data_IF_395221581859
#
_entry.id   IF_395221581859
#
_cell.length_a   1.000
_cell.length_b   1.000
_cell.length_c   1.000
_cell.angle_alpha   90.00
_cell.angle_beta   90.00
_cell.angle_gamma   90.00
#
_symmetry.space_group_name_H-M   'P 1'
#
loop_
_entity.id
_entity.type
_entity.pdbx_description
1 polymer ?
#
# COMPACT_ATOMS: atom_id res chain seq x y z
N UNK A 1 -53.29 -23.97 -12.35
CA UNK A 1 -52.09 -23.59 -11.17
C UNK A 1 -52.33 -22.15 -11.88
N UNK A 2 -52.90 -21.14 -10.85
CA UNK A 2 -54.00 -19.53 -10.76
C UNK A 2 -52.68 -18.80 -11.69
N UNK A 3 -52.86 -17.47 -12.54
CA UNK A 3 -51.98 -16.73 -12.74
C UNK A 3 -51.04 -15.89 -11.81
N UNK A 4 -51.10 -15.98 -10.19
CA UNK A 4 -50.83 -15.14 -9.35
C UNK A 4 -49.89 -15.86 -9.20
N UNK A 5 -49.68 -17.75 -8.90
CA UNK A 5 -48.05 -18.38 -8.69
C UNK A 5 -47.09 -17.48 -9.47
N UNK A 6 -47.60 -17.82 -11.12
CA UNK A 6 -46.60 -17.49 -12.50
C UNK A 6 -45.92 -16.40 -11.97
N UNK A 7 -46.92 -15.02 -11.50
CA UNK A 7 -46.36 -14.08 -11.52
C UNK A 7 -45.34 -13.88 -10.49
N UNK A 8 -45.67 -14.76 -9.29
CA UNK A 8 -44.69 -14.73 -7.52
C UNK A 8 -43.16 -15.48 -8.28
N UNK A 9 -43.47 -16.34 -8.95
CA UNK A 9 -42.40 -17.22 -9.56
C UNK A 9 -41.08 -15.54 -10.08
N UNK A 10 -41.92 -15.28 -11.16
CA UNK A 10 -41.25 -14.20 -12.34
C UNK A 10 -40.60 -13.42 -10.69
N UNK A 11 -41.23 -12.96 -9.97
CA UNK A 11 -40.28 -12.09 -9.42
C UNK A 11 -39.60 -12.50 -8.32
N UNK A 12 -39.50 -13.57 -7.79
CA UNK A 12 -38.75 -14.38 -6.93
C UNK A 12 -37.30 -14.59 -7.44
N UNK A 13 -37.95 -14.72 -9.01
CA UNK A 13 -36.24 -15.29 -10.07
C UNK A 13 -35.91 -13.91 -9.88
N UNK A 14 -36.12 -12.53 -9.98
CA UNK A 14 -35.94 -11.41 -10.66
C UNK A 14 -34.78 -11.37 -9.50
N UNK A 15 -35.23 -11.11 -7.98
CA UNK A 15 -35.02 -10.90 -6.77
C UNK A 15 -33.84 -11.96 -6.87
N UNK A 16 -33.68 -12.79 -6.79
CA UNK A 16 -32.48 -14.06 -7.17
C UNK A 16 -31.60 -13.64 -8.05
N UNK A 17 -31.96 -13.08 -9.30
CA UNK A 17 -30.60 -12.18 -10.15
C UNK A 17 -30.44 -11.19 -9.63
N UNK A 18 -30.98 -10.22 -9.34
CA UNK A 18 -30.60 -8.70 -8.78
C UNK A 18 -29.68 -9.18 -7.57
N UNK A 19 -30.12 -9.96 -6.85
CA UNK A 19 -29.21 -10.65 -5.07
C UNK A 19 -27.57 -10.81 -5.96
N UNK A 20 -27.74 -12.39 -6.65
CA UNK A 20 -26.42 -12.21 -7.30
C UNK A 20 -25.81 -10.95 -8.06
N UNK A 21 -26.39 -10.54 -9.12
CA UNK A 21 -25.50 -9.34 -9.40
C UNK A 21 -24.96 -8.20 -8.79
N UNK A 22 -25.95 -8.11 -7.56
CA UNK A 22 -25.55 -7.16 -6.46
C UNK A 22 -23.95 -7.80 -5.34
N UNK A 23 -24.26 -9.43 -5.13
CA UNK A 23 -23.01 -9.58 -4.67
C UNK A 23 -21.95 -9.82 -5.42
N UNK A 24 -21.96 -9.97 -6.32
CA UNK A 24 -21.08 -10.14 -7.62
C UNK A 24 -20.24 -8.49 -7.68
N UNK A 25 -21.02 -7.78 -8.28
CA UNK A 25 -20.87 -6.37 -8.00
C UNK A 25 -20.18 -6.39 -6.82
N UNK A 26 -20.35 -6.10 -5.68
CA UNK A 26 -19.75 -5.28 -4.67
C UNK A 26 -18.23 -6.58 -4.11
N UNK A 27 -18.59 -7.34 -4.15
CA UNK A 27 -17.55 -8.36 -3.43
C UNK A 27 -16.52 -8.67 -4.66
N UNK A 28 -16.40 -8.73 -6.06
CA UNK A 28 -15.42 -8.86 -6.76
C UNK A 28 -15.38 -7.57 -7.89
N UNK A 29 -16.43 -6.42 -8.34
CA UNK A 29 -15.80 -5.65 -9.64
C UNK A 29 -16.03 -4.80 -8.48
N UNK A 30 -16.54 -4.11 -7.37
CA UNK A 30 -15.97 -2.73 -6.51
C UNK A 30 -14.67 -2.89 -5.53
N UNK A 31 -14.20 -4.00 -5.07
CA UNK A 31 -12.95 -3.92 -4.71
C UNK A 31 -11.56 -3.67 -5.96
N UNK A 32 -12.12 -4.62 -6.69
CA UNK A 32 -10.65 -4.18 -7.97
C UNK A 32 -10.93 -2.90 -8.11
N UNK A 33 -11.83 -1.83 -8.68
CA UNK A 33 -11.86 -0.67 -9.12
C UNK A 33 -11.74 0.45 -8.23
N UNK A 34 -12.07 0.08 -7.27
CA UNK A 34 -12.53 1.11 -5.59
C UNK A 34 -11.13 1.22 -4.79
N UNK A 35 -10.45 0.25 -4.81
CA UNK A 35 -9.14 0.15 -3.84
C UNK A 35 -8.90 1.49 -3.33
N UNK A 36 -8.78 1.68 -2.30
CA UNK A 36 -7.85 2.79 -1.73
C UNK A 36 -6.61 3.19 -2.20
N UNK A 37 -5.75 3.87 -2.93
CA UNK A 37 -4.49 4.04 -3.44
C UNK A 37 -3.68 4.93 -2.17
N UNK A 38 -2.94 4.49 -2.17
CA UNK A 38 -1.70 5.39 -1.35
C UNK A 38 -1.07 6.49 -2.49
N UNK A 39 -0.88 7.59 -1.80
CA UNK A 39 -0.10 8.68 -2.76
C UNK A 39 1.08 8.67 -2.81
N UNK A 40 1.72 9.10 -3.61
CA UNK A 40 3.10 9.25 -3.77
C UNK A 40 3.93 10.28 -2.65
N UNK A 41 3.19 11.20 -2.88
CA UNK A 41 3.44 12.44 -1.70
C UNK A 41 3.51 12.20 -0.32
N UNK A 42 2.21 11.17 -0.22
CA UNK A 42 2.16 10.98 1.14
C UNK A 42 3.16 10.24 1.65
N UNK A 43 3.43 9.32 0.75
CA UNK A 43 4.77 8.45 1.03
C UNK A 43 6.04 9.30 1.68
N UNK A 44 6.16 9.65 0.49
CA UNK A 44 7.26 11.10 0.75
C UNK A 44 7.60 11.80 2.20
N UNK A 45 6.08 12.45 2.22
CA UNK A 45 5.95 13.21 3.44
C UNK A 45 6.45 12.56 4.72
N UNK A 46 5.69 11.38 4.99
CA UNK A 46 6.19 10.36 5.69
C UNK A 46 7.58 10.03 6.31
N UNK A 47 8.20 9.87 4.74
CA UNK A 47 9.52 9.59 5.06
C UNK A 47 10.24 10.85 5.73
N UNK A 48 10.16 11.75 4.93
CA UNK A 48 10.76 12.96 5.63
C UNK A 48 10.69 13.24 6.80
N UNK A 49 9.69 13.21 7.01
CA UNK A 49 9.35 13.10 8.69
C UNK A 49 10.08 12.21 9.61
N UNK A 50 10.04 11.18 8.49
CA UNK A 50 11.23 9.63 9.64
C UNK A 50 12.35 10.14 9.35
N UNK A 51 13.16 11.53 8.54
CA UNK A 51 14.21 11.01 7.45
C UNK A 51 14.87 9.94 6.93
N UNK A 52 14.28 9.05 6.14
CA UNK A 52 14.22 8.03 5.60
C UNK A 52 14.19 8.38 4.23
N UNK A 53 15.14 7.41 3.28
CA UNK A 53 15.10 7.47 1.67
C UNK A 53 14.49 6.45 1.33
N UNK A 54 13.40 6.73 0.54
CA UNK A 54 12.59 6.08 0.00
C UNK A 54 13.26 5.15 -1.13
N UNK A 55 13.06 3.24 -1.04
CA UNK A 55 13.24 2.66 -1.75
C UNK A 55 12.59 2.20 -2.52
N UNK A 56 11.34 1.21 -1.81
CA UNK A 56 10.12 0.75 -2.73
C UNK A 56 8.78 0.46 -2.03
N UNK A 57 7.72 0.76 -2.66
CA UNK A 57 6.87 0.57 -1.62
C UNK A 57 6.06 -0.60 -2.88
N UNK A 58 5.13 -1.51 -2.09
CA UNK A 58 4.30 -2.74 -2.54
C UNK A 58 3.26 -2.71 -1.64
N UNK A 59 2.39 -3.86 -2.37
CA UNK A 59 0.87 -4.07 -1.99
C UNK A 59 1.14 -5.43 -1.11
N UNK A 60 0.46 -5.54 0.25
CA UNK A 60 0.75 -7.29 0.59
C UNK A 60 0.47 -8.11 0.00
N UNK A 61 1.62 -9.19 0.34
CA UNK A 61 0.84 -10.89 -0.47
C UNK A 61 0.16 -11.24 0.72
N UNK A 62 -0.01 -12.17 0.44
CA UNK A 62 -1.40 -13.45 0.78
C UNK A 62 -0.56 -13.56 2.52
N UNK A 63 0.85 -13.71 2.62
CA UNK A 63 1.55 -14.35 3.87
C UNK A 63 2.05 -13.08 4.55
N UNK A 64 2.27 -12.38 4.53
CA UNK A 64 2.35 -10.49 4.66
C UNK A 64 1.22 -10.48 5.32
N UNK A 65 -0.14 -10.46 4.58
CA UNK A 65 -1.59 -10.01 5.38
C UNK A 65 -1.61 -10.97 6.54
N UNK A 66 -1.09 -12.53 6.48
CA UNK A 66 -1.74 -13.38 7.39
C UNK A 66 -1.07 -13.54 8.88
N UNK A 67 -0.07 -12.25 9.05
CA UNK A 67 1.08 -11.91 9.96
C UNK A 67 -0.40 -10.67 10.81
N UNK A 68 -1.00 -10.08 10.26
CA UNK A 68 -2.37 -9.26 10.95
C UNK A 68 -1.04 -7.74 11.55
N UNK A 69 -0.29 -7.38 10.96
CA UNK A 69 0.52 -6.10 11.92
C UNK A 69 -0.36 -5.33 12.33
N UNK A 70 -1.33 -5.27 11.48
CA UNK A 70 -2.33 -4.27 12.68
C UNK A 70 -3.52 -4.62 13.76
N UNK A 71 -2.97 -6.11 13.98
CA UNK A 71 -3.74 -6.69 15.12
C UNK A 71 -5.43 -6.50 15.07
N UNK A 72 -6.19 -6.77 13.94
CA UNK A 72 -7.18 -6.86 13.74
C UNK A 72 -7.51 -8.34 14.12
N UNK A 73 -9.14 -8.25 14.78
CA UNK A 73 -9.79 -9.39 15.23
C UNK A 73 -10.30 -9.55 14.04
N UNK A 74 -10.61 -11.11 14.21
CA UNK A 74 -11.28 -12.17 12.67
C UNK A 74 -12.74 -11.92 13.17
N UNK A 75 -13.46 -11.13 11.91
CA UNK A 75 -14.99 -11.53 12.39
C UNK A 75 -15.67 -10.24 11.26
N UNK A 76 -16.67 -10.27 11.58
CA UNK A 76 -17.56 -9.63 10.74
C UNK A 76 -18.36 -8.82 11.46
N UNK A 77 -17.80 -7.69 11.15
CA UNK A 77 -18.32 -6.20 12.11
C UNK A 77 -18.99 -5.58 11.29
N UNK A 78 -20.22 -4.65 11.67
CA UNK A 78 -21.08 -4.15 10.38
C UNK A 78 -20.53 -2.79 9.89
N UNK A 79 -18.93 -2.02 10.46
CA UNK A 79 -18.18 -1.37 9.82
C UNK A 79 -17.04 -1.74 8.69
N UNK A 80 -17.14 -3.03 8.77
CA UNK A 80 -16.33 -3.69 7.93
C UNK A 80 -17.07 -3.78 6.50
N UNK A 81 -18.62 -3.67 6.18
CA UNK A 81 -19.54 -3.87 5.25
C UNK A 81 -19.57 -2.33 4.51
N UNK A 82 -18.95 -1.31 5.18
CA UNK A 82 -19.13 -0.13 4.91
C UNK A 82 -17.30 0.65 4.72
N UNK A 83 -16.56 -0.15 4.82
CA UNK A 83 -14.82 0.52 5.19
C UNK A 83 -13.95 -0.59 4.23
N UNK A 84 -13.85 -0.16 3.07
CA UNK A 84 -12.53 -0.28 1.96
C UNK A 84 -11.24 -0.04 2.42
N UNK A 85 -10.14 -1.15 2.62
CA UNK A 85 -9.13 -1.23 2.94
C UNK A 85 -7.83 -1.21 1.80
N UNK A 86 -7.04 -1.09 2.11
CA UNK A 86 -5.48 -1.45 1.31
C UNK A 86 -3.95 -1.59 1.80
N UNK A 87 -3.73 -2.55 2.23
CA UNK A 87 -2.06 -2.67 2.91
C UNK A 87 -1.12 -2.26 2.09
N UNK A 88 -0.15 -1.99 2.35
CA UNK A 88 0.72 -1.54 1.72
C UNK A 88 2.40 -1.87 3.00
N UNK A 89 3.21 -2.09 1.98
CA UNK A 89 4.99 -2.54 2.33
C UNK A 89 5.65 -1.42 1.94
N UNK A 90 6.09 -0.13 3.00
CA UNK A 90 7.00 0.71 2.37
C UNK A 90 8.37 0.13 2.81
N UNK A 91 9.58 0.35 1.97
CA UNK A 91 11.19 -0.02 2.57
C UNK A 91 11.85 1.25 2.55
N UNK A 92 11.96 1.35 3.35
CA UNK A 92 13.35 2.80 3.16
C UNK A 92 14.72 2.19 3.97
N UNK A 93 15.42 3.52 3.17
CA UNK A 93 16.77 3.39 4.24
C UNK A 93 16.58 4.53 5.45
N UNK A 94 17.05 4.66 6.49
CA UNK A 94 17.18 5.44 7.69
C UNK A 94 18.37 5.79 7.67
N UNK A 95 19.27 7.09 7.07
CA UNK A 95 20.66 7.47 7.03
C UNK A 95 21.55 8.10 8.80
N UNK A 96 20.41 8.39 8.89
CA UNK A 96 21.37 8.41 10.72
C UNK A 96 20.82 7.31 11.79
N UNK A 97 20.55 6.65 11.16
CA UNK A 97 20.99 4.65 11.72
C UNK A 97 21.68 3.61 10.77
N UNK A 98 21.57 4.58 9.39
CA UNK A 98 22.14 3.35 8.70
C UNK A 98 21.61 2.08 8.57
N UNK A 99 20.23 1.93 8.58
CA UNK A 99 19.73 0.44 8.29
C UNK A 99 17.94 0.99 7.48
N UNK A 100 18.10 -0.12 7.12
CA UNK A 100 16.98 -0.22 5.95
C UNK A 100 15.70 -0.48 6.99
N UNK A 101 14.95 0.14 7.13
CA UNK A 101 13.27 -0.15 7.82
C UNK A 101 12.01 -0.46 7.11
N UNK A 102 10.78 -0.97 7.33
CA UNK A 102 10.09 -1.16 7.18
C UNK A 102 9.17 -0.56 7.76
N UNK A 103 8.04 -0.25 7.31
CA UNK A 103 6.64 0.56 7.39
C UNK A 103 5.40 -0.06 7.14
N UNK A 104 4.56 -0.92 7.74
CA UNK A 104 3.66 -1.11 6.87
C UNK A 104 2.18 -0.04 6.99
N UNK A 105 1.65 0.08 5.96
CA UNK A 105 0.39 0.84 6.10
C UNK A 105 -0.47 0.41 5.90
N UNK A 106 -1.62 1.23 6.30
CA UNK A 106 -3.15 0.42 6.10
C UNK A 106 -3.66 1.57 5.65
N UNK A 107 -4.11 2.00 4.51
CA UNK A 107 -4.96 2.63 4.00
C UNK A 107 -6.58 2.36 3.77
N UNK A 108 -7.89 3.10 5.07
CA UNK A 108 -8.98 2.92 5.01
C UNK A 108 -9.46 4.02 4.91
N UNK A 109 -10.78 3.67 3.78
CA UNK A 109 -11.24 4.36 2.93
C UNK A 109 -13.46 3.66 3.28
N UNK A 110 -13.81 4.07 4.36
CA UNK A 110 -15.19 4.77 4.66
C UNK A 110 -16.23 5.04 3.30
N UNK A 111 -17.07 4.38 3.48
CA UNK A 111 -17.94 4.28 2.22
C UNK A 111 -19.28 5.15 3.19
N UNK A 112 -18.85 6.44 3.53
CA UNK A 112 -20.29 7.12 3.94
C UNK A 112 -20.48 8.13 2.94
N UNK A 113 -21.85 8.81 3.22
CA UNK A 113 -22.29 10.33 2.47
C UNK A 113 -20.88 11.34 2.63
N UNK A 114 -19.89 11.59 4.14
CA UNK A 114 -18.77 12.19 3.59
C UNK A 114 -17.54 10.96 3.39
N UNK A 115 -17.07 10.62 2.76
CA UNK A 115 -15.42 10.13 2.26
C UNK A 115 -14.61 10.36 3.60
N UNK A 116 -14.63 9.76 4.47
CA UNK A 116 -13.63 9.46 5.59
C UNK A 116 -12.46 8.88 4.98
N UNK A 117 -11.46 9.43 4.48
CA UNK A 117 -9.79 8.30 4.46
C UNK A 117 -9.15 8.45 5.69
N UNK A 118 -8.63 7.59 6.54
CA UNK A 118 -7.67 7.29 7.17
C UNK A 118 -6.47 6.44 6.77
N UNK A 119 -5.26 6.78 7.35
CA UNK A 119 -3.93 6.02 7.06
C UNK A 119 -3.32 5.50 8.38
N UNK A 120 -3.31 4.69 8.61
CA UNK A 120 -2.16 4.25 9.68
C UNK A 120 -0.46 3.81 9.30
N UNK A 121 -0.25 3.86 10.06
CA UNK A 121 1.64 3.38 9.90
C UNK A 121 2.04 2.51 10.95
N UNK A 122 2.81 1.73 10.36
CA UNK A 122 3.28 0.69 12.06
C UNK A 122 4.85 0.04 11.13
N UNK A 123 5.63 0.69 12.52
CA UNK A 123 7.31 0.09 12.16
C UNK A 123 7.47 -1.61 12.48
N UNK A 124 8.07 -2.21 11.29
CA UNK A 124 7.95 -3.29 11.60
C UNK A 124 8.69 -3.79 12.87
N UNK A 125 9.35 -4.59 13.42
CA UNK A 125 10.25 -4.65 14.75
C UNK A 125 10.70 -5.94 15.15
N UNK A 126 9.92 -6.85 14.11
CA UNK A 126 10.63 -8.72 14.05
C UNK A 126 11.79 -8.92 12.71
N UNK A 127 12.92 -9.08 14.23
CA UNK A 127 14.44 -9.00 13.45
C UNK A 127 14.56 -9.69 12.47
N UNK A 128 14.20 -10.99 12.84
CA UNK A 128 14.25 -11.96 11.24
C UNK A 128 13.71 -11.36 10.02
N UNK A 129 12.41 -10.78 9.83
CA UNK A 129 12.32 -9.77 8.86
C UNK A 129 13.15 -8.79 8.19
N UNK A 130 14.08 -7.97 9.30
CA UNK A 130 14.59 -6.88 8.67
C UNK A 130 16.09 -7.56 8.63
N UNK A 131 16.89 -8.58 8.61
CA UNK A 131 17.28 -9.67 8.67
C UNK A 131 17.23 -9.83 7.12
N UNK A 132 16.59 -10.67 6.70
CA UNK A 132 15.94 -10.94 5.51
C UNK A 132 15.70 -9.89 4.21
N UNK A 133 15.42 -8.58 4.95
CA UNK A 133 15.59 -7.24 4.20
C UNK A 133 17.16 -7.12 3.82
N UNK A 134 17.87 -7.10 5.00
CA UNK A 134 19.33 -6.36 4.71
C UNK A 134 19.81 -7.08 4.06
N UNK A 135 19.72 -8.24 3.62
CA UNK A 135 20.46 -9.56 3.11
C UNK A 135 19.25 -9.51 1.11
N UNK A 136 18.45 -9.43 1.08
CA UNK A 136 17.67 -8.94 -0.14
C UNK A 136 18.33 -7.35 -0.89
N UNK A 137 18.47 -6.01 0.11
CA UNK A 137 19.05 -5.02 -0.20
C UNK A 137 20.58 -4.80 0.10
N UNK A 138 21.50 -5.97 0.22
CA UNK A 138 23.09 -5.79 0.66
C UNK A 138 23.69 -5.25 -0.47
N UNK A 139 23.07 -3.68 -0.71
CA UNK A 139 23.92 -2.89 -1.34
C UNK A 139 24.81 -1.66 -0.58
N UNK A 140 25.84 -1.08 -1.01
CA UNK A 140 26.55 -0.38 -0.61
C UNK A 140 25.67 0.88 -1.34
N UNK A 141 25.49 2.02 0.22
CA UNK A 141 24.63 2.94 -0.11
C UNK A 141 25.42 4.08 -0.29
N UNK A 142 26.07 4.39 -1.38
CA UNK A 142 26.78 5.65 -1.03
C UNK A 142 26.22 7.21 -1.30
N UNK A 143 25.97 7.78 -0.25
CA UNK A 143 26.04 9.43 -0.27
C UNK A 143 26.22 10.25 -1.22
N UNK A 144 25.87 10.46 -2.10
CA UNK A 144 26.26 11.62 -3.04
C UNK A 144 25.54 12.69 -3.07
N UNK A 145 26.83 13.84 -2.22
CA UNK A 145 26.43 15.24 -2.23
C UNK A 145 26.63 16.30 -3.08
N UNK A 146 27.87 16.16 -3.77
CA UNK A 146 28.47 17.08 -4.30
C UNK A 146 29.31 16.54 -5.73
N UNK A 147 29.82 15.47 -5.85
CA UNK A 147 29.92 14.62 -6.70
C UNK A 147 29.87 13.18 -7.06
N UNK A 148 29.61 12.88 -8.62
CA UNK A 148 29.51 11.32 -9.04
C UNK A 148 30.19 10.66 -8.34
N UNK A 149 29.96 9.01 -7.87
CA UNK A 149 30.82 8.62 -7.52
C UNK A 149 31.78 7.87 -8.86
N UNK A 150 30.57 7.43 -9.85
CA UNK A 150 31.44 7.05 -11.04
C UNK A 150 32.43 8.03 -11.88
N UNK A 151 31.95 8.71 -11.91
CA UNK A 151 32.60 9.90 -13.05
C UNK A 151 33.14 11.19 -12.45
N UNK A 152 33.00 11.09 -10.62
CA UNK A 152 33.65 12.65 -10.37
C UNK A 152 33.25 14.23 -10.62
N UNK A 153 32.10 13.68 -11.78
CA UNK A 153 31.50 15.19 -12.01
C UNK A 153 30.96 15.99 -10.81
N UNK A 154 30.96 17.47 -10.38
CA UNK A 154 30.15 17.79 -10.21
C UNK A 154 28.81 17.31 -10.16
N UNK A 155 27.23 17.50 -9.20
CA UNK A 155 26.38 16.95 -8.75
C UNK A 155 25.61 18.32 -8.13
N UNK A 156 24.55 18.97 -8.76
CA UNK A 156 23.21 19.42 -7.99
C UNK A 156 22.78 18.64 -7.26
N UNK A 157 22.53 18.84 -6.06
CA UNK A 157 21.71 18.08 -4.88
C UNK A 157 19.91 17.74 -5.52
N UNK A 158 19.67 17.98 -6.41
CA UNK A 158 18.45 17.83 -7.03
C UNK A 158 18.70 17.23 -8.38
N UNK A 159 19.32 16.60 -8.41
CA UNK A 159 19.81 15.67 -10.25
C UNK A 159 19.36 14.46 -9.81
N UNK A 160 18.45 13.85 -10.61
CA UNK A 160 17.90 12.43 -10.32
C UNK A 160 19.30 11.61 -11.50
N UNK A 161 20.07 12.15 -11.78
CA UNK A 161 21.11 11.34 -12.72
C UNK A 161 22.32 12.33 -13.31
N UNK A 162 23.27 11.55 -13.06
CA UNK A 162 24.22 12.45 -13.60
C UNK A 162 24.38 12.17 -15.31
N UNK A 163 24.83 13.42 -15.65
CA UNK A 163 24.88 14.22 -16.91
C UNK A 163 25.57 13.77 -17.63
N UNK A 164 26.82 13.67 -17.44
CA UNK A 164 28.36 12.70 -17.30
C UNK A 164 28.32 11.52 -17.94
N UNK A 165 27.79 11.11 -16.76
CA UNK A 165 27.79 9.29 -17.36
C UNK A 165 26.79 8.70 -16.91
N UNK A 166 25.30 9.09 -16.82
CA UNK A 166 23.97 8.35 -17.05
C UNK A 166 23.56 7.98 -15.72
N UNK A 167 24.23 7.66 -14.78
CA UNK A 167 24.09 6.98 -13.49
C UNK A 167 22.72 7.71 -12.45
N UNK A 168 21.83 6.98 -12.36
CA UNK A 168 20.28 7.33 -11.85
C UNK A 168 21.15 7.47 -10.11
N UNK A 169 20.78 8.51 -9.47
CA UNK A 169 20.38 8.82 -8.50
C UNK A 169 18.89 8.65 -7.54
N UNK A 170 18.83 7.72 -6.53
CA UNK A 170 18.10 7.65 -5.90
C UNK A 170 17.74 8.74 -5.16
N UNK A 171 16.68 10.11 -5.09
CA UNK A 171 16.34 11.18 -4.81
C UNK A 171 15.55 10.94 -3.29
N UNK A 172 16.28 11.86 -2.39
CA UNK A 172 16.31 11.93 -1.08
C UNK A 172 14.41 12.32 -0.81
#
# INVERSE_FOLDING_TARGET
MEPFFRIAYIIILILFIATIWYLIARYILFPIFFKPKIKSSEIFKFLEEKKCSFIEYKTLNSTEKQRNQFNRTKGFSVDELFTLRTQYKIVCFCIAEKKYKIYWIEVQTRLTLFKKRTMQFIEEKNVEILNQLQKEYNQEIIIVADKCPACKSGILTNETECKNCGLNFVAK
#
